data_IF_902726040334
#
_entry.id   IF_902726040334
#
_cell.length_a   1.000
_cell.length_b   1.000
_cell.length_c   1.000
_cell.angle_alpha   90.00
_cell.angle_beta   90.00
_cell.angle_gamma   90.00
#
_symmetry.space_group_name_H-M   'P 1'
#
loop_
_entity.id
_entity.type
_entity.pdbx_description
1 polymer ?
#
# COMPACT_ATOMS: atom_id res chain seq x y z
N UNK A 1 -16.34 0.32 13.24
CA UNK A 1 -15.50 0.29 11.44
C UNK A 1 -16.81 -0.32 10.30
N UNK A 2 -16.89 -0.33 9.00
CA UNK A 2 -17.38 -1.18 8.31
C UNK A 2 -16.74 -2.04 8.49
N UNK A 3 -17.86 -3.56 7.42
CA UNK A 3 -17.31 -4.62 7.25
C UNK A 3 -16.57 -4.70 6.17
N UNK A 4 -14.99 -5.59 6.09
CA UNK A 4 -14.75 -6.03 5.10
C UNK A 4 -15.69 -7.04 4.26
N UNK A 5 -15.28 -6.71 2.83
CA UNK A 5 -16.30 -7.28 1.60
C UNK A 5 -15.45 -7.41 0.51
N UNK A 6 -15.67 -8.48 -0.09
CA UNK A 6 -14.54 -8.68 -1.43
C UNK A 6 -15.32 -8.26 -2.34
N UNK A 7 -14.91 -8.61 -3.77
CA UNK A 7 -15.26 -8.94 -4.86
C UNK A 7 -14.68 -10.52 -5.93
N UNK A 8 -15.50 -11.36 -5.89
CA UNK A 8 -14.74 -12.38 -6.10
C UNK A 8 -14.89 -12.11 -7.54
N UNK A 9 -13.92 -13.60 -8.05
CA UNK A 9 -13.18 -13.26 -9.48
C UNK A 9 -14.24 -13.65 -10.89
N UNK A 10 -15.46 -14.07 -10.26
CA UNK A 10 -16.43 -13.86 -11.78
C UNK A 10 -16.73 -12.64 -11.23
N UNK A 11 -17.43 -11.85 -10.44
CA UNK A 11 -17.84 -10.58 -10.45
C UNK A 11 -16.79 -9.59 -10.78
N UNK A 12 -15.64 -9.42 -11.08
CA UNK A 12 -14.66 -8.94 -10.75
C UNK A 12 -14.38 -8.71 -12.83
N UNK A 13 -14.59 -7.19 -12.98
CA UNK A 13 -14.58 -7.00 -14.65
C UNK A 13 -13.43 -5.87 -14.64
N UNK A 14 -12.62 -5.99 -16.14
CA UNK A 14 -11.72 -4.94 -16.64
C UNK A 14 -12.02 -4.26 -16.52
N UNK A 15 -11.33 -2.66 -16.13
CA UNK A 15 -11.61 -1.31 -15.58
C UNK A 15 -12.13 -0.80 -14.63
N UNK A 16 -12.18 -1.98 -13.70
CA UNK A 16 -13.00 -1.81 -12.05
C UNK A 16 -11.76 -1.33 -11.51
N UNK A 17 -12.39 0.01 -10.65
CA UNK A 17 -11.55 0.40 -9.83
C UNK A 17 -11.64 0.77 -8.18
N UNK A 18 -10.53 0.69 -7.28
CA UNK A 18 -10.79 0.95 -6.23
C UNK A 18 -10.00 2.44 -5.36
N UNK A 19 -9.98 2.62 -4.54
CA UNK A 19 -9.18 3.51 -3.85
C UNK A 19 -8.74 3.49 -2.65
N UNK A 20 -7.60 3.49 -2.11
CA UNK A 20 -7.17 3.45 -0.26
C UNK A 20 -6.29 4.27 0.22
N UNK A 21 -6.52 5.41 1.00
CA UNK A 21 -6.19 6.52 1.73
C UNK A 21 -5.84 6.21 2.55
N UNK A 22 -4.28 6.83 3.25
CA UNK A 22 -3.72 6.74 4.60
C UNK A 22 -2.91 7.67 4.47
N UNK A 23 -2.82 8.64 5.59
CA UNK A 23 -1.54 9.55 5.94
C UNK A 23 -0.30 8.49 6.78
N UNK A 24 0.75 9.17 6.20
CA UNK A 24 1.94 8.93 6.87
C UNK A 24 2.64 9.50 8.01
N UNK A 25 2.85 9.32 8.88
CA UNK A 25 3.35 9.86 10.15
C UNK A 25 4.77 9.72 9.77
N UNK A 26 5.41 10.60 10.78
CA UNK A 26 6.99 10.58 11.62
C UNK A 26 7.12 8.68 12.12
N UNK A 27 5.76 8.86 13.43
CA UNK A 27 5.96 7.05 13.82
C UNK A 27 5.45 5.37 13.08
N UNK A 28 4.73 5.82 12.02
CA UNK A 28 4.93 4.77 10.71
C UNK A 28 6.22 4.66 9.58
N UNK A 29 7.01 5.63 10.28
CA UNK A 29 8.26 5.31 9.47
C UNK A 29 9.23 4.68 10.26
N UNK A 30 9.33 5.21 11.97
CA UNK A 30 9.79 4.39 12.97
C UNK A 30 9.38 3.15 13.11
N UNK A 31 8.16 2.71 13.06
CA UNK A 31 7.71 1.18 12.73
C UNK A 31 7.82 0.41 11.51
N UNK A 32 8.28 1.34 10.53
CA UNK A 32 8.44 0.35 9.43
C UNK A 32 9.74 0.32 9.59
N UNK A 33 11.00 0.95 10.54
CA UNK A 33 12.24 0.31 10.26
C UNK A 33 12.55 -0.58 11.48
N UNK A 34 11.64 -0.46 12.82
CA UNK A 34 11.80 -1.85 13.33
C UNK A 34 11.10 -2.71 12.86
N UNK A 35 10.31 -2.97 12.45
CA UNK A 35 9.75 -4.38 11.16
C UNK A 35 10.57 -4.50 10.54
N UNK A 36 11.00 -3.72 9.31
CA UNK A 36 11.83 -4.17 8.21
C UNK A 36 13.49 -4.12 8.92
N UNK A 37 13.94 -3.96 9.66
CA UNK A 37 15.01 -3.61 10.23
C UNK A 37 16.25 -2.62 9.22
N UNK A 38 15.43 -1.84 8.51
CA UNK A 38 16.09 -0.51 8.07
C UNK A 38 16.05 0.27 8.72
N UNK A 39 17.43 0.58 9.22
CA UNK A 39 17.58 1.21 9.79
C UNK A 39 18.26 2.71 9.90
N UNK A 40 18.70 3.04 8.29
CA UNK A 40 19.10 3.78 7.07
C UNK A 40 18.82 5.19 7.94
N UNK A 41 20.00 5.97 8.24
CA UNK A 41 19.69 6.87 8.65
C UNK A 41 18.79 8.04 7.72
N UNK A 42 19.08 8.12 6.78
CA UNK A 42 17.84 8.73 5.84
C UNK A 42 16.49 8.88 5.83
N UNK A 43 16.02 7.90 6.86
CA UNK A 43 14.77 7.83 7.02
C UNK A 43 14.31 8.01 8.50
N UNK A 44 15.62 8.55 9.59
CA UNK A 44 15.49 8.60 10.76
C UNK A 44 16.08 9.69 11.44
N UNK A 45 17.25 9.80 10.83
CA UNK A 45 18.22 10.87 11.88
C UNK A 45 17.69 12.48 10.20
N UNK A 46 17.31 13.42 11.26
CA UNK A 46 16.74 14.30 10.22
C UNK A 46 18.38 15.36 10.14
N UNK A 47 19.07 15.25 11.30
CA UNK A 47 20.42 15.93 10.78
C UNK A 47 21.19 15.60 9.41
N UNK A 48 21.14 14.08 10.18
CA UNK A 48 21.51 13.28 8.37
C UNK A 48 21.16 13.48 7.23
N UNK A 49 19.48 13.57 7.29
CA UNK A 49 18.82 13.51 6.14
C UNK A 49 19.05 15.07 5.70
N UNK A 50 18.96 16.02 5.85
CA UNK A 50 18.67 17.75 5.56
C UNK A 50 20.45 17.79 4.69
N UNK A 51 21.54 16.92 5.20
CA UNK A 51 22.72 16.87 4.40
C UNK A 51 22.88 16.04 2.65
N UNK A 52 21.68 15.49 2.84
CA UNK A 52 21.46 14.83 1.56
C UNK A 52 20.48 15.64 0.64
N UNK A 53 20.20 15.27 -0.52
CA UNK A 53 19.96 15.51 -1.39
C UNK A 53 18.28 15.76 -1.42
N UNK A 54 17.51 14.99 -0.19
CA UNK A 54 16.34 14.95 0.48
C UNK A 54 16.00 16.15 1.09
N UNK A 55 17.37 17.02 1.71
CA UNK A 55 17.07 18.17 2.41
C UNK A 55 16.19 18.00 3.81
N UNK A 56 16.05 16.49 4.09
CA UNK A 56 14.93 16.16 5.61
C UNK A 56 14.82 14.84 5.31
N UNK A 57 14.13 13.91 6.16
CA UNK A 57 13.87 12.60 6.30
C UNK A 57 12.87 12.12 5.05
N UNK A 58 12.81 11.09 4.70
CA UNK A 58 11.65 10.27 3.91
C UNK A 58 11.36 8.71 4.36
N UNK A 59 10.49 8.65 3.77
CA UNK A 59 9.71 7.26 4.14
C UNK A 59 10.44 6.28 3.32
N UNK A 60 10.59 5.19 4.00
CA UNK A 60 11.09 3.93 3.18
C UNK A 60 10.14 3.39 1.82
N UNK A 61 11.04 3.76 0.82
CA UNK A 61 9.98 3.47 -0.58
C UNK A 61 9.15 2.11 -0.97
N UNK A 62 9.53 0.92 -0.10
CA UNK A 62 8.98 -0.06 0.39
C UNK A 62 7.56 0.25 1.47
N UNK A 63 7.49 1.20 1.94
CA UNK A 63 6.09 1.40 2.72
C UNK A 63 4.97 1.69 1.61
N UNK A 64 5.04 2.36 0.38
CA UNK A 64 4.31 1.95 -0.63
C UNK A 64 3.72 0.68 -1.20
N UNK A 65 4.70 -0.17 -0.99
CA UNK A 65 4.12 -1.58 -1.31
C UNK A 65 3.07 -2.01 -0.12
N UNK A 66 3.34 -1.56 1.35
CA UNK A 66 2.25 -2.62 2.25
C UNK A 66 1.02 -1.55 2.16
N UNK A 67 0.71 -0.33 2.03
CA UNK A 67 -0.07 0.66 1.42
C UNK A 67 -1.14 0.07 0.53
N UNK A 68 -0.03 -0.35 -1.14
CA UNK A 68 -1.17 -1.33 -1.38
C UNK A 68 -1.51 -2.80 -1.51
N UNK A 69 -0.66 -3.61 -0.77
CA UNK A 69 -0.88 -4.21 -0.07
C UNK A 69 -2.37 -4.48 0.72
N UNK A 70 -2.06 -3.35 1.71
CA UNK A 70 -3.74 -3.17 2.20
C UNK A 70 -4.99 -3.10 1.63
N UNK A 71 -4.63 -2.33 0.80
CA UNK A 71 -5.52 -2.08 -0.46
C UNK A 71 -5.98 -3.18 -1.25
N UNK A 72 -4.98 -4.06 -1.59
CA UNK A 72 -5.53 -5.11 -1.82
C UNK A 72 -6.52 -6.17 -1.20
N UNK A 73 -6.23 -6.54 0.13
CA UNK A 73 -5.99 -7.23 0.79
C UNK A 73 -7.72 -6.65 1.89
N UNK A 74 -7.81 -5.44 1.53
CA UNK A 74 -9.31 -4.96 2.56
C UNK A 74 -10.17 -3.98 1.56
N UNK A 75 -9.86 -3.61 0.31
CA UNK A 75 -10.74 -2.90 -0.59
C UNK A 75 -10.91 -3.71 -2.07
N UNK A 76 -9.70 -4.15 -2.67
CA UNK A 76 -9.73 -4.07 -3.83
C UNK A 76 -8.49 -5.65 -4.15
N UNK A 77 -9.12 -6.56 -5.16
CA UNK A 77 -10.31 -7.34 -4.93
C UNK A 77 -10.56 -7.37 -3.43
N UNK A 78 -9.73 -7.40 -2.05
CA UNK A 78 -10.80 -8.09 -0.63
C UNK A 78 -10.14 -8.91 -0.32
N UNK A 79 -11.08 -9.56 0.78
CA UNK A 79 -10.63 -10.83 1.35
C UNK A 79 -10.86 -11.80 0.78
N UNK A 80 -9.60 -12.77 1.12
CA UNK A 80 -9.81 -13.75 0.45
C UNK A 80 -8.74 -13.82 -0.99
N UNK A 81 -8.58 -12.74 -0.81
CA UNK A 81 -6.67 -12.41 -1.99
C UNK A 81 -5.47 -13.17 -1.74
N UNK A 82 -5.01 -14.08 -2.69
CA UNK A 82 -3.71 -13.74 -2.15
C UNK A 82 -2.88 -13.24 -3.19
N UNK A 83 -1.90 -12.71 -2.57
CA UNK A 83 -0.94 -11.57 -3.14
C UNK A 83 0.71 -12.53 -3.46
N UNK A 84 0.67 -12.54 -4.78
CA UNK A 84 1.24 -13.20 -5.70
C UNK A 84 2.18 -12.80 -6.03
N UNK A 85 2.22 -11.22 -6.46
CA UNK A 85 3.57 -10.62 -6.95
C UNK A 85 3.20 -8.82 -6.71
N UNK A 86 4.82 -8.41 -7.30
CA UNK A 86 4.35 -7.01 -7.09
C UNK A 86 5.35 -6.23 -7.88
N UNK A 87 5.29 -5.61 -8.68
CA UNK A 87 6.59 -4.69 -9.38
C UNK A 87 6.14 -3.06 -8.84
N UNK A 88 7.32 -2.46 -8.89
CA UNK A 88 7.81 -1.10 -8.11
C UNK A 88 8.30 0.00 -8.84
N UNK A 89 8.14 1.24 -9.20
CA UNK A 89 8.63 2.33 -9.98
C UNK A 89 8.66 3.18 -8.48
N UNK A 90 9.15 3.57 -7.77
CA UNK A 90 9.26 4.85 -6.99
C UNK A 90 9.84 6.21 -7.74
N UNK A 91 8.92 7.14 -7.66
CA UNK A 91 8.79 8.45 -8.45
C UNK A 91 9.05 9.71 -7.99
N UNK A 92 8.79 9.61 -7.05
CA UNK A 92 8.76 10.79 -5.63
C UNK A 92 9.42 10.74 -4.24
N UNK A 93 10.05 11.15 -3.61
CA UNK A 93 9.99 10.89 -2.24
C UNK A 93 8.90 11.34 -1.42
N UNK A 94 8.31 10.11 -0.55
CA UNK A 94 7.27 10.35 0.72
C UNK A 94 8.12 11.14 1.78
N UNK A 95 7.43 11.65 2.30
CA UNK A 95 7.94 12.13 3.73
C UNK A 95 6.51 11.72 4.55
N UNK A 96 7.27 11.99 6.14
CA UNK A 96 5.87 12.17 7.14
C UNK A 96 5.30 13.90 7.00
N UNK A 97 4.10 13.59 7.29
CA UNK A 97 2.68 14.14 7.12
C UNK A 97 2.13 14.23 5.46
N UNK A 98 2.58 13.46 4.93
CA UNK A 98 1.80 13.65 3.21
C UNK A 98 0.88 12.28 3.55
N UNK A 99 -0.39 13.09 2.61
CA UNK A 99 -1.54 11.46 2.65
C UNK A 99 -1.39 10.89 1.10
N UNK A 100 -0.93 9.54 1.16
CA UNK A 100 -1.35 8.74 0.01
C UNK A 100 -2.32 8.42 -0.48
N UNK A 101 -3.05 8.41 -1.45
CA UNK A 101 -3.51 7.94 -1.87
C UNK A 101 -3.56 6.70 -3.26
N UNK A 102 -3.81 5.40 -3.05
CA UNK A 102 -3.74 4.43 -3.74
C UNK A 102 -5.01 4.28 -4.48
N UNK A 103 -4.71 4.31 -5.83
CA UNK A 103 -5.31 4.00 -6.73
C UNK A 103 -5.26 2.31 -7.76
N UNK A 104 -6.41 1.88 -7.55
CA UNK A 104 -5.93 0.58 -8.02
C UNK A 104 -6.94 0.49 -9.58
N UNK A 105 -6.62 -0.29 -10.16
CA UNK A 105 -7.44 -0.96 -11.49
C UNK A 105 -7.16 -1.88 -11.84
N UNK A 106 -8.56 -2.55 -11.90
CA UNK A 106 -7.97 -4.45 -12.61
C UNK A 106 -7.61 -3.86 -14.38
N UNK A 107 -6.73 -4.51 -14.77
CA UNK A 107 -6.37 -4.52 -15.98
C UNK A 107 -6.02 -5.48 -16.87
N UNK A 108 -6.20 -7.24 -16.32
CA UNK A 108 -6.18 -8.24 -16.67
C UNK A 108 -6.53 -9.02 -16.27
N UNK A 109 -7.53 -9.81 -16.42
CA UNK A 109 -7.80 -10.91 -15.74
C UNK A 109 -7.81 -12.96 -16.40
N UNK A 110 -7.64 -13.45 -15.46
CA UNK A 110 -6.78 -14.47 -16.10
C UNK A 110 -7.99 -15.83 -15.39
N UNK A 111 -8.65 -16.49 -16.28
CA UNK A 111 -9.12 -17.58 -15.99
C UNK A 111 -8.25 -18.98 -15.31
N UNK A 112 -7.12 -19.16 -15.60
CA UNK A 112 -6.27 -20.05 -15.34
C UNK A 112 -5.82 -19.64 -13.93
N UNK A 113 -6.14 -20.20 -12.80
CA UNK A 113 -5.40 -19.72 -11.53
C UNK A 113 -6.13 -18.64 -10.64
N UNK A 114 -7.28 -18.13 -11.43
CA UNK A 114 -8.13 -16.72 -11.13
C UNK A 114 -7.33 -15.54 -10.80
N UNK A 115 -6.11 -15.67 -11.65
CA UNK A 115 -5.28 -14.25 -11.50
C UNK A 115 -5.49 -13.21 -12.01
N UNK A 116 -5.78 -12.15 -11.37
CA UNK A 116 -6.13 -10.79 -12.12
C UNK A 116 -4.69 -10.16 -11.44
N UNK A 117 -4.27 -8.79 -12.77
CA UNK A 117 -3.59 -7.76 -12.63
C UNK A 117 -3.91 -6.44 -12.61
N UNK A 118 -3.45 -6.25 -11.63
CA UNK A 118 -3.85 -4.57 -11.10
C UNK A 118 -2.69 -3.60 -10.84
N UNK A 119 -3.23 -2.69 -11.94
CA UNK A 119 -2.36 -1.45 -11.94
C UNK A 119 -2.60 -0.43 -10.88
N UNK A 120 -1.32 -0.15 -10.37
CA UNK A 120 -1.41 0.62 -8.62
C UNK A 120 -0.67 2.15 -9.54
N UNK A 121 -1.45 2.91 -8.68
CA UNK A 121 -0.60 4.28 -8.91
C UNK A 121 -0.85 5.24 -7.01
N UNK A 122 0.42 6.06 -6.67
CA UNK A 122 0.06 6.11 -5.78
C UNK A 122 0.43 7.90 -6.01
N UNK A 123 -0.84 8.81 -5.47
CA UNK A 123 -0.18 10.09 -5.36
C UNK A 123 -0.53 10.68 -3.82
N UNK A 124 0.11 11.62 -3.88
CA UNK A 124 -0.21 12.55 -2.63
C UNK A 124 -0.95 13.25 -2.52
N UNK A 125 -1.34 14.64 -1.35
CA UNK A 125 -2.22 15.58 -1.45
C UNK A 125 -2.23 16.39 -2.24
N UNK A 126 -0.87 16.55 -2.97
CA UNK A 126 -0.56 17.55 -3.96
C UNK A 126 -1.32 17.00 -5.62
N UNK A 127 -0.98 15.59 -5.67
CA UNK A 127 -1.84 15.07 -6.81
C UNK A 127 -0.35 14.36 -7.68
N UNK A 128 0.73 14.75 -6.44
CA UNK A 128 1.81 14.23 -7.34
C UNK A 128 1.86 12.51 -7.15
N UNK A 129 2.41 11.87 -8.47
CA UNK A 129 2.34 10.52 -8.24
C UNK A 129 3.97 10.34 -7.88
N UNK A 130 3.74 9.56 -6.68
CA UNK A 130 4.87 9.37 -5.86
C UNK A 130 5.66 7.70 -6.05
N UNK A 131 4.33 6.65 -6.54
CA UNK A 131 4.70 5.22 -6.92
C UNK A 131 4.09 5.11 -8.12
N UNK A 132 3.64 4.24 -9.03
CA UNK A 132 3.88 3.48 -9.90
C UNK A 132 4.00 2.37 -10.01
N UNK A 133 3.20 1.08 -10.50
CA UNK A 133 3.05 -0.79 -10.41
C UNK A 133 2.19 -1.25 -10.72
N UNK A 134 2.72 -2.74 -10.74
CA UNK A 134 1.17 -3.50 -11.04
C UNK A 134 1.18 -4.54 -10.03
N UNK A 135 0.53 -5.51 -9.58
CA UNK A 135 -0.23 -6.38 -8.94
C UNK A 135 -0.31 -7.52 -8.99
N UNK A 136 0.37 -8.50 -8.95
CA UNK A 136 -0.45 -10.07 -9.54
C UNK A 136 -1.06 -10.67 -8.60
N UNK A 137 -2.65 -10.87 -8.36
CA UNK A 137 -3.20 -10.89 -7.28
C UNK A 137 -3.66 -12.52 -7.56
N UNK A 138 -4.07 -13.24 -6.79
CA UNK A 138 -5.19 -14.64 -7.02
C UNK A 138 -6.22 -14.35 -6.54
N UNK A 139 -7.30 -13.95 -7.42
CA UNK A 139 -8.21 -13.51 -6.37
C UNK A 139 -9.13 -14.71 -5.82
N UNK A 140 -10.28 -14.14 -5.11
CA UNK A 140 -11.03 -15.32 -4.15
C UNK A 140 -12.13 -15.43 -5.34
N UNK A 141 -12.40 -16.82 -5.01
CA UNK A 141 -13.85 -17.34 -5.71
C UNK A 141 -14.94 -17.22 -5.08
N UNK A 142 -14.81 -17.71 -3.52
CA UNK A 142 -16.32 -17.51 -2.89
C UNK A 142 -16.53 -15.68 -2.49
N UNK A 143 -17.56 -15.07 -2.31
CA UNK A 143 -18.04 -14.39 -1.40
C UNK A 143 -17.34 -13.95 0.00
N UNK A 144 -16.91 -12.94 0.35
CA UNK A 144 -16.47 -12.94 1.77
C UNK A 144 -16.74 -11.90 2.95
N UNK A 145 -17.44 -11.68 3.74
CA UNK A 145 -17.58 -10.73 4.36
C UNK A 145 -17.25 -10.90 5.56
N UNK A 146 -16.60 -9.94 6.41
CA UNK A 146 -15.38 -10.22 7.47
C UNK A 146 -15.73 -9.17 7.92
N UNK A 147 -15.69 -9.19 9.40
CA UNK A 147 -15.56 -7.84 10.78
C UNK A 147 -13.91 -7.53 10.98
N UNK A 148 -13.66 -6.59 10.46
CA UNK A 148 -12.18 -5.97 11.09
C UNK A 148 -12.00 -6.71 12.26
N UNK A 149 -10.96 -7.01 11.92
CA UNK A 149 -10.38 -7.21 13.77
C UNK A 149 -9.44 -6.24 14.79
N UNK A 150 -10.03 -5.93 15.28
CA UNK A 150 -9.15 -4.79 16.43
C UNK A 150 -8.07 -4.99 16.78
N UNK A 151 -6.66 -3.70 16.05
CA UNK A 151 -5.29 -4.18 16.57
C UNK A 151 -4.95 -3.68 17.90
N UNK A 152 -3.91 -3.97 18.58
CA UNK A 152 -3.37 -3.47 19.87
C UNK A 152 -3.06 -2.40 19.76
N UNK A 153 -2.89 -1.71 20.47
CA UNK A 153 -2.34 -0.14 20.95
C UNK A 153 -0.77 -0.36 20.93
N UNK A 154 -0.07 0.01 20.26
CA UNK A 154 1.04 0.51 19.68
C UNK A 154 2.17 1.91 20.87
N UNK A 155 2.74 1.96 21.46
CA UNK A 155 3.00 3.13 21.77
C UNK A 155 4.60 2.86 21.74
N UNK A 156 5.07 3.92 20.64
CA UNK A 156 6.35 4.06 20.98
C UNK A 156 7.08 5.02 21.99
N UNK A 157 8.73 4.50 22.57
CA UNK A 157 9.13 5.29 23.66
C UNK A 157 10.40 5.08 23.21
N UNK A 158 10.87 6.63 23.34
CA UNK A 158 12.37 7.01 22.82
C UNK A 158 13.40 6.37 23.79
#
# INVERSE_FOLDING_TARGET
>A
MSNLENVPFDELEVGMTASYTKSVSQDDIKLFAILSGDTNPIHLDEEYARTTPFEGCIAHGALCAIIISAAVATKFPGPGSIYAGQEMRFKKPVRPGDTLTAHLKLVEKKRRGNIVLIDNLIENQNGETVFTGLSTVVAPTEKVVATPVELPRVELVD
#
